data_IF_029846295751
#
_entry.id   IF_029846295751
#
_cell.length_a   1.000
_cell.length_b   1.000
_cell.length_c   1.000
_cell.angle_alpha   90.00
_cell.angle_beta   90.00
_cell.angle_gamma   90.00
#
_symmetry.space_group_name_H-M   'P 1'
#
loop_
_entity.id
_entity.type
_entity.pdbx_description
1 polymer ?
#
# COMPACT_ATOMS: atom_id res chain seq x y z
N UNK A 1 -28.29 21.40 38.52
CA UNK A 1 -26.84 22.24 38.47
C UNK A 1 -25.89 20.82 38.43
N UNK A 2 -25.73 19.81 38.67
CA UNK A 2 -24.29 18.76 38.42
C UNK A 2 -24.98 18.40 37.14
N UNK A 3 -25.67 17.88 36.57
CA UNK A 3 -26.70 17.55 35.01
C UNK A 3 -25.83 18.40 33.95
N UNK A 4 -25.21 19.68 34.23
CA UNK A 4 -24.63 20.51 33.20
C UNK A 4 -23.04 20.07 32.88
N UNK A 5 -22.36 19.92 34.26
CA UNK A 5 -20.79 19.23 33.91
C UNK A 5 -20.81 17.96 33.58
N UNK A 6 -21.92 16.88 33.85
CA UNK A 6 -21.76 15.95 33.30
C UNK A 6 -22.19 15.32 31.83
N UNK A 7 -22.95 16.34 31.23
CA UNK A 7 -23.02 16.27 29.67
C UNK A 7 -21.67 16.93 29.34
N UNK A 8 -20.97 18.04 29.83
CA UNK A 8 -19.65 18.56 29.11
C UNK A 8 -18.37 17.78 28.95
N UNK A 9 -18.60 16.67 30.13
CA UNK A 9 -17.44 16.00 30.06
C UNK A 9 -17.58 14.81 29.21
N UNK A 10 -19.25 14.30 29.07
CA UNK A 10 -19.57 13.31 27.76
C UNK A 10 -19.10 13.98 26.29
N UNK A 11 -19.18 15.06 26.36
CA UNK A 11 -18.88 15.85 24.88
C UNK A 11 -17.42 15.77 24.62
N UNK A 12 -16.37 16.26 25.63
CA UNK A 12 -14.81 15.74 25.52
C UNK A 12 -14.55 14.48 25.32
N UNK A 13 -14.92 13.70 25.92
CA UNK A 13 -14.71 11.93 25.80
C UNK A 13 -15.14 11.31 24.31
N UNK A 14 -16.32 11.88 23.89
CA UNK A 14 -17.02 11.60 22.76
C UNK A 14 -15.90 12.39 21.58
N UNK A 15 -15.11 13.62 21.60
CA UNK A 15 -14.14 14.30 20.89
C UNK A 15 -13.32 13.70 20.77
N UNK A 16 -12.38 12.91 22.37
CA UNK A 16 -10.88 12.13 22.16
C UNK A 16 -11.22 11.17 21.53
N UNK A 17 -12.25 10.29 21.43
CA UNK A 17 -12.60 8.77 20.85
C UNK A 17 -12.64 9.17 19.37
N UNK A 18 -13.13 10.25 18.88
CA UNK A 18 -13.20 10.46 17.06
C UNK A 18 -11.69 10.58 16.74
N UNK A 19 -11.08 11.89 17.34
CA UNK A 19 -9.86 12.08 17.40
C UNK A 19 -8.63 10.84 16.67
N UNK A 20 -8.86 9.76 18.01
CA UNK A 20 -8.29 8.33 17.99
C UNK A 20 -8.70 7.41 16.78
N UNK A 21 -9.35 7.51 15.94
CA UNK A 21 -9.45 6.72 14.18
C UNK A 21 -9.07 7.96 13.78
N UNK A 22 -8.81 8.81 13.62
CA UNK A 22 -8.23 10.00 12.33
C UNK A 22 -6.85 9.37 12.29
N UNK A 23 -6.40 8.68 12.81
CA UNK A 23 -5.00 8.49 12.96
C UNK A 23 -4.49 7.16 12.25
N UNK A 24 -5.65 6.27 12.12
CA UNK A 24 -5.58 4.80 11.36
C UNK A 24 -5.65 4.58 9.87
N UNK A 25 -5.78 6.32 9.21
CA UNK A 25 -5.68 5.25 7.87
C UNK A 25 -4.51 5.11 7.37
N UNK A 26 -4.19 4.19 6.58
CA UNK A 26 -2.63 4.08 5.78
C UNK A 26 -3.19 3.80 4.39
N UNK A 27 -1.67 4.30 3.46
CA UNK A 27 -1.76 4.31 2.15
C UNK A 27 -2.02 2.74 1.89
N UNK A 28 -3.35 2.52 0.64
CA UNK A 28 -3.05 1.47 -0.05
C UNK A 28 -2.62 1.10 -1.48
N UNK A 29 -2.55 0.18 -1.83
CA UNK A 29 -2.27 -0.03 -2.98
C UNK A 29 -3.54 -0.92 -4.10
N UNK A 30 -3.37 -0.23 -5.26
CA UNK A 30 -4.36 -0.96 -6.37
C UNK A 30 -4.07 -2.47 -6.81
N UNK A 31 -4.81 -2.56 -8.29
CA UNK A 31 -4.65 -3.74 -8.60
C UNK A 31 -3.30 -3.38 -9.58
N UNK A 32 -2.19 -4.60 -9.66
CA UNK A 32 -1.36 -4.36 -10.39
C UNK A 32 -1.22 -4.74 -11.84
N UNK A 33 -1.26 -4.26 -13.10
CA UNK A 33 -0.97 -4.89 -14.44
C UNK A 33 0.59 -4.62 -14.74
N UNK A 34 1.01 -5.52 -15.83
CA UNK A 34 2.01 -5.50 -16.49
C UNK A 34 1.57 -5.12 -17.98
N UNK A 35 2.49 -3.97 -18.53
CA UNK A 35 1.85 -3.18 -19.86
C UNK A 35 3.79 -2.33 -20.16
N UNK A 36 3.90 -2.41 -21.45
CA UNK A 36 4.95 -2.11 -22.28
C UNK A 36 6.29 -2.40 -20.94
N UNK A 37 6.31 -3.96 -20.45
CA UNK A 37 7.75 -3.70 -19.90
C UNK A 37 8.14 -3.26 -18.52
N UNK A 38 6.54 -3.10 -17.89
CA UNK A 38 6.58 -2.54 -16.72
C UNK A 38 5.78 -3.20 -15.29
N UNK A 39 5.78 -2.95 -14.51
CA UNK A 39 4.76 -3.45 -13.57
C UNK A 39 3.69 -2.04 -13.37
N UNK A 40 2.35 -1.71 -13.44
CA UNK A 40 2.15 -0.65 -13.36
C UNK A 40 1.05 -0.86 -12.30
N UNK A 41 1.28 -0.13 -11.30
CA UNK A 41 -0.01 0.50 -10.07
C UNK A 41 -0.77 1.45 -9.73
N UNK A 42 -1.79 1.67 -9.06
CA UNK A 42 -1.90 3.39 -8.33
C UNK A 42 -1.94 3.32 -6.65
N UNK A 43 -1.04 3.65 -6.14
CA UNK A 43 -0.85 3.95 -4.60
C UNK A 43 -1.93 4.96 -4.14
N UNK A 44 -2.54 4.83 -3.01
CA UNK A 44 -3.28 5.96 -2.36
C UNK A 44 -2.91 6.13 -1.38
N UNK A 45 -2.35 7.72 -0.61
CA UNK A 45 -1.76 8.03 0.23
C UNK A 45 -2.88 9.06 0.96
N UNK A 46 -3.58 8.56 1.62
CA UNK A 46 -4.48 9.76 2.41
C UNK A 46 -3.99 10.48 3.70
N UNK A 47 -2.59 10.92 3.70
CA UNK A 47 -1.65 10.94 4.35
C UNK A 47 -0.90 12.39 4.05
N UNK A 48 -0.42 12.90 4.32
CA UNK A 48 1.12 14.08 4.08
C UNK A 48 1.94 13.65 2.77
N UNK A 49 2.65 13.91 2.56
CA UNK A 49 3.50 13.74 1.25
C UNK A 49 4.36 13.70 2.00
N UNK A 50 5.03 12.14 1.39
CA UNK A 50 6.06 11.43 1.80
C UNK A 50 7.31 10.44 0.53
N UNK A 51 8.08 10.17 1.21
CA UNK A 51 8.90 9.66 0.39
C UNK A 51 8.57 7.95 1.09
N UNK A 52 9.08 7.19 -0.10
CA UNK A 52 8.87 5.90 -0.10
C UNK A 52 9.67 4.82 -1.30
N UNK A 53 9.30 3.53 -0.84
CA UNK A 53 10.03 2.39 -1.59
C UNK A 53 9.28 1.12 -2.05
N UNK A 54 8.81 0.87 -3.22
CA UNK A 54 7.85 -0.04 -3.42
C UNK A 54 8.89 -0.95 -3.70
N UNK A 55 8.62 -2.20 -3.01
CA UNK A 55 9.29 -3.45 -2.92
C UNK A 55 8.40 -4.57 -3.82
N UNK A 56 8.99 -5.43 -4.88
CA UNK A 56 7.84 -6.64 -5.35
C UNK A 56 8.73 -7.64 -5.84
N UNK A 57 8.22 -8.55 -4.59
CA UNK A 57 9.12 -9.79 -4.73
C UNK A 57 8.29 -10.69 -6.02
N UNK A 58 8.86 -10.98 -6.87
CA UNK A 58 7.82 -11.48 -8.48
C UNK A 58 8.23 -13.01 -8.11
N UNK A 59 7.39 -14.12 -8.12
CA UNK A 59 7.35 -15.71 -7.89
C UNK A 59 6.58 -15.74 -9.24
N UNK A 60 7.53 -17.04 -10.21
CA UNK A 60 6.59 -17.44 -11.21
C UNK A 60 6.00 -18.88 -10.67
N UNK A 61 5.00 -18.84 -10.98
CA UNK A 61 4.10 -19.90 -10.84
C UNK A 61 3.75 -20.83 -11.96
N UNK A 62 4.29 -22.67 -11.65
CA UNK A 62 3.74 -23.51 -12.98
C UNK A 62 3.41 -24.13 -11.94
N UNK A 63 1.95 -24.39 -11.93
CA UNK A 63 0.83 -25.81 -11.22
C UNK A 63 1.65 -25.16 -9.86
N UNK A 64 1.69 -25.79 -9.37
CA UNK A 64 1.56 -26.25 -7.43
C UNK A 64 2.88 -25.77 -6.93
N UNK A 65 3.70 -25.29 -8.23
CA UNK A 65 5.21 -25.11 -7.48
C UNK A 65 5.70 -23.23 -7.78
N UNK A 66 5.83 -22.60 -6.82
CA UNK A 66 6.60 -21.23 -6.98
C UNK A 66 7.70 -21.14 -7.24
N UNK A 67 8.56 -20.53 -7.75
CA UNK A 67 9.99 -19.86 -7.65
C UNK A 67 10.36 -18.56 -7.98
N UNK A 68 10.79 -18.01 -7.00
CA UNK A 68 11.46 -16.50 -6.66
C UNK A 68 11.81 -16.49 -8.46
N UNK A 69 11.63 -14.93 -9.17
CA UNK A 69 12.41 -15.05 -10.60
C UNK A 69 13.17 -13.28 -9.92
N UNK A 70 12.54 -12.67 -8.89
CA UNK A 70 13.42 -11.52 -9.43
C UNK A 70 12.93 -10.65 -7.62
N UNK A 71 13.48 -9.71 -7.51
CA UNK A 71 13.22 -8.53 -6.35
C UNK A 71 13.28 -7.64 -6.97
N UNK A 72 12.31 -6.38 -6.74
CA UNK A 72 12.35 -5.24 -7.44
C UNK A 72 12.18 -4.02 -6.70
N UNK A 73 12.90 -3.03 -6.43
CA UNK A 73 12.84 -2.18 -5.29
C UNK A 73 12.63 -0.66 -6.34
N UNK A 74 11.47 0.08 -6.17
CA UNK A 74 11.43 1.26 -6.79
C UNK A 74 11.58 2.46 -5.46
N UNK A 75 11.94 3.87 -5.30
CA UNK A 75 11.85 4.88 -4.77
C UNK A 75 10.55 5.85 -5.41
N UNK A 76 9.86 6.24 -4.84
CA UNK A 76 8.50 7.36 -5.31
C UNK A 76 8.43 7.97 -4.11
N UNK A 77 7.93 8.76 -4.47
CA UNK A 77 7.70 10.30 -4.14
C UNK A 77 6.30 10.12 -3.83
N UNK A 78 5.87 10.05 -2.81
CA UNK A 78 3.85 9.78 -2.51
C UNK A 78 3.56 11.26 -2.00
N UNK A 79 2.45 11.44 -3.34
CA UNK A 79 1.56 12.84 -3.09
C UNK A 79 0.61 12.14 -2.14
N UNK A 80 -0.72 13.27 -1.42
CA UNK A 80 -1.61 12.93 -0.98
C UNK A 80 -2.67 12.44 -2.00
N UNK A 81 -3.32 11.57 -2.34
CA UNK A 81 -4.15 11.26 -3.14
C UNK A 81 -3.83 9.99 -3.93
N UNK A 82 -3.89 9.40 -5.22
CA UNK A 82 -3.45 8.73 -6.27
C UNK A 82 -2.06 9.10 -6.70
N UNK A 83 -1.53 8.08 -6.74
CA UNK A 83 0.02 8.23 -7.44
C UNK A 83 0.19 6.50 -8.26
N UNK A 84 0.57 7.60 -9.80
CA UNK A 84 1.02 6.32 -10.64
C UNK A 84 2.15 5.61 -10.51
N UNK A 85 2.21 4.33 -10.45
CA UNK A 85 3.30 3.72 -10.19
C UNK A 85 4.26 2.88 -10.91
N UNK A 86 4.81 2.74 -11.97
CA UNK A 86 5.68 2.14 -12.64
C UNK A 86 7.25 1.25 -12.37
N UNK A 87 7.13 0.12 -12.68
CA UNK A 87 8.54 -0.20 -12.18
C UNK A 87 8.68 -1.74 -12.85
N UNK A 88 9.73 -0.67 -14.38
CA UNK A 88 10.56 -1.64 -14.99
C UNK A 88 10.62 -3.47 -14.89
N UNK A 89 10.29 -3.88 -15.77
CA UNK A 89 10.65 -5.29 -15.59
C UNK A 89 10.24 -5.95 -17.33
N UNK A 90 11.13 -7.19 -17.39
CA UNK A 90 11.20 -7.79 -18.58
C UNK A 90 10.60 -8.81 -17.81
N UNK A 91 9.06 -9.75 -17.86
CA UNK A 91 8.30 -11.01 -18.38
C UNK A 91 8.12 -11.77 -19.35
N UNK A 92 8.16 -12.60 -19.10
CA UNK A 92 7.72 -13.43 -20.09
C UNK A 92 6.68 -13.83 -19.89
N UNK A 93 5.45 -14.41 -21.16
CA UNK A 93 4.42 -14.98 -20.70
C UNK A 93 4.14 -16.00 -19.69
N UNK A 94 2.99 -16.15 -18.92
CA UNK A 94 3.46 -16.75 -17.73
C UNK A 94 2.39 -16.41 -16.85
N UNK A 95 2.17 -17.11 -15.78
CA UNK A 95 1.30 -16.63 -14.47
C UNK A 95 2.67 -16.33 -13.78
N UNK A 96 2.25 -15.33 -13.18
CA UNK A 96 3.26 -14.97 -11.36
C UNK A 96 2.09 -14.59 -10.65
N UNK A 97 2.80 -14.49 -9.37
CA UNK A 97 2.64 -14.40 -8.14
C UNK A 97 3.62 -12.97 -7.62
N UNK A 98 2.95 -11.77 -6.53
CA UNK A 98 3.43 -10.39 -6.77
C UNK A 98 3.10 -10.38 -5.42
N UNK A 99 4.34 -10.15 -4.38
CA UNK A 99 4.57 -10.34 -3.05
C UNK A 99 4.88 -8.64 -3.35
N UNK A 100 3.94 -7.35 -2.45
CA UNK A 100 4.32 -6.12 -2.91
C UNK A 100 4.17 -5.54 -1.80
N UNK A 101 5.70 -4.46 -1.42
CA UNK A 101 5.20 -3.92 -0.07
C UNK A 101 5.90 -2.30 -0.25
N UNK A 102 4.57 -1.93 0.46
CA UNK A 102 5.16 -0.50 0.54
C UNK A 102 5.97 0.05 1.95
N UNK A 103 7.25 0.76 1.31
CA UNK A 103 8.15 0.85 3.17
C UNK A 103 8.14 2.34 2.90
N UNK A 104 8.22 2.81 3.98
CA UNK A 104 8.52 4.20 4.54
C UNK A 104 9.01 4.04 5.99
N UNK A 105 10.27 5.15 5.96
CA UNK A 105 11.04 5.14 7.37
C UNK A 105 11.65 4.38 7.50
N UNK A 106 12.00 3.14 6.62
CA UNK A 106 12.61 1.95 7.05
C UNK A 106 11.52 0.62 7.13
N UNK A 107 9.79 0.77 7.20
CA UNK A 107 9.49 0.03 8.04
C UNK A 107 8.17 0.04 6.77
N UNK A 108 7.79 -1.97 6.61
CA UNK A 108 6.65 -1.96 6.06
C UNK A 108 5.52 -1.65 6.15
N UNK A 109 4.82 -0.57 6.10
CA UNK A 109 3.40 0.19 6.02
C UNK A 109 2.55 -0.87 5.65
N UNK A 110 2.74 -1.05 4.21
CA UNK A 110 1.23 -2.06 3.69
C UNK A 110 1.96 -3.19 2.86
N UNK A 111 1.54 -4.48 2.73
CA UNK A 111 1.50 -5.78 2.30
C UNK A 111 0.15 -6.19 1.57
N UNK A 112 0.70 -5.97 0.14
CA UNK A 112 -0.68 -7.49 -0.24
C UNK A 112 -0.12 -8.19 -1.31
N UNK A 113 -0.63 -9.20 -1.81
CA UNK A 113 -0.37 -10.31 -2.80
C UNK A 113 -1.03 -9.58 -4.05
N UNK A 114 -0.70 -10.18 -5.09
CA UNK A 114 -1.40 -9.81 -6.25
C UNK A 114 -1.14 -11.02 -7.30
N UNK A 115 -1.91 -11.15 -8.35
CA UNK A 115 -1.61 -12.55 -9.04
C UNK A 115 -2.02 -11.60 -10.45
N UNK A 116 -0.96 -12.07 -11.41
CA UNK A 116 -1.17 -11.54 -12.78
C UNK A 116 -0.55 -12.47 -13.63
N UNK A 117 -1.12 -12.63 -15.06
CA UNK A 117 -1.29 -13.27 -16.31
C UNK A 117 -1.12 -12.20 -17.32
N UNK A 118 1.09 -13.03 -17.83
CA UNK A 118 1.58 -12.13 -18.70
C UNK A 118 1.31 -12.79 -19.98
#
# INVERSE_FOLDING_TARGET
>A
MSAHSQTAVAGLALLVLFSFFCGCVSSSIGDMRYTNGALATTITNPGHPADAFVQVTVYEVNGLTQQEYTVLMEGIKLKTGDNAVKIPVTLKPGTYKLNIYLIQEGERKTAVIRDIVV
#
